data_IF_551863564659
#
_entry.id   IF_551863564659
#
_cell.length_a   1.000
_cell.length_b   1.000
_cell.length_c   1.000
_cell.angle_alpha   90.00
_cell.angle_beta   90.00
_cell.angle_gamma   90.00
#
_symmetry.space_group_name_H-M   'P 1'
#
loop_
_entity.id
_entity.type
_entity.pdbx_description
1 polymer ?
#
# COMPACT_ATOMS: atom_id res chain seq x y z
N UNK A 1 -23.91 23.38 17.01
CA UNK A 1 -25.15 23.41 16.15
C UNK A 1 -24.99 23.41 15.12
N UNK A 2 -24.97 24.16 13.71
CA UNK A 2 -24.01 23.80 12.48
C UNK A 2 -23.08 23.25 12.55
N UNK A 3 -21.44 23.17 12.95
CA UNK A 3 -20.72 22.51 13.36
C UNK A 3 -20.89 20.93 13.80
N UNK A 4 -22.05 20.85 14.71
CA UNK A 4 -22.39 19.57 14.83
C UNK A 4 -23.17 18.96 14.26
N UNK A 5 -23.57 19.43 12.96
CA UNK A 5 -24.40 18.70 12.28
C UNK A 5 -23.20 18.32 10.75
N UNK A 6 -22.90 19.44 10.56
CA UNK A 6 -21.72 19.32 9.49
C UNK A 6 -20.59 17.98 9.84
N UNK A 7 -20.03 18.14 10.97
CA UNK A 7 -19.60 16.66 11.69
C UNK A 7 -20.38 15.28 11.87
N UNK A 8 -21.45 15.15 12.16
CA UNK A 8 -22.50 14.08 11.79
C UNK A 8 -22.62 13.72 10.45
N UNK A 9 -22.40 14.86 9.54
CA UNK A 9 -22.99 14.49 8.10
C UNK A 9 -21.44 14.05 7.50
N UNK A 10 -20.41 14.60 7.74
CA UNK A 10 -18.77 13.92 7.64
C UNK A 10 -18.48 12.47 8.19
N UNK A 11 -19.53 12.30 9.17
CA UNK A 11 -19.38 10.42 10.01
C UNK A 11 -20.07 9.78 9.43
N UNK A 12 -21.46 9.91 8.90
CA UNK A 12 -22.23 9.29 8.27
C UNK A 12 -21.72 9.02 6.91
N UNK A 13 -21.25 9.90 6.26
CA UNK A 13 -20.79 9.55 4.98
C UNK A 13 -19.33 8.83 4.69
N UNK A 14 -18.38 9.20 5.54
CA UNK A 14 -17.42 7.71 5.19
C UNK A 14 -18.13 6.07 5.74
N UNK A 15 -18.46 6.37 6.54
CA UNK A 15 -19.25 4.79 7.31
C UNK A 15 -20.31 4.41 6.39
N UNK A 16 -21.18 5.36 5.82
CA UNK A 16 -21.59 4.92 4.35
C UNK A 16 -20.81 4.09 2.78
N UNK A 17 -19.77 5.37 3.04
CA UNK A 17 -18.34 5.14 1.99
C UNK A 17 -18.15 3.98 2.19
N UNK A 18 -17.28 3.11 2.76
CA UNK A 18 -16.93 2.12 3.18
C UNK A 18 -18.53 0.96 3.47
N UNK A 19 -19.09 1.04 3.24
CA UNK A 19 -20.38 0.01 3.29
C UNK A 19 -20.15 -0.16 1.70
N UNK A 20 -19.86 0.49 0.77
CA UNK A 20 -19.87 0.36 -0.55
C UNK A 20 -18.44 -0.04 -1.57
N UNK A 21 -17.31 -0.43 -0.82
CA UNK A 21 -16.51 -1.25 -1.28
C UNK A 21 -15.54 -0.68 -2.32
N UNK A 22 -15.39 0.70 -2.14
CA UNK A 22 -14.64 1.43 -2.85
C UNK A 22 -12.93 0.52 -3.05
N UNK A 23 -11.88 1.44 -3.67
CA UNK A 23 -11.00 0.67 -4.15
C UNK A 23 -9.92 2.13 -2.52
N UNK A 24 -8.63 1.48 -2.23
CA UNK A 24 -7.91 1.80 -1.68
C UNK A 24 -7.49 3.25 -2.46
N UNK A 25 -7.18 3.40 -3.32
CA UNK A 25 -7.01 4.72 -3.80
C UNK A 25 -8.30 5.65 -3.44
N UNK A 26 -9.57 5.53 -3.59
CA UNK A 26 -10.02 6.51 -2.80
C UNK A 26 -10.12 6.62 -1.51
N UNK A 27 -9.86 5.43 -0.57
CA UNK A 27 -9.88 5.74 0.79
C UNK A 27 -8.65 6.65 0.89
N UNK A 28 -7.01 6.49 0.77
CA UNK A 28 -6.07 7.45 0.75
C UNK A 28 -6.53 8.34 0.20
N UNK A 29 -7.46 8.90 -0.54
CA UNK A 29 -7.55 10.41 -1.43
C UNK A 29 -8.86 10.73 0.15
N UNK A 30 -9.04 10.18 0.69
CA UNK A 30 -10.13 10.94 1.89
C UNK A 30 -9.56 10.80 3.07
N UNK A 31 -8.33 10.15 3.43
CA UNK A 31 -8.29 10.23 4.80
C UNK A 31 -6.58 9.98 5.26
N UNK A 32 -5.93 10.12 4.04
CA UNK A 32 -4.49 10.26 3.35
C UNK A 32 -3.39 8.99 3.98
N UNK A 33 -2.58 9.33 4.92
CA UNK A 33 -2.29 8.16 5.20
C UNK A 33 -2.78 6.63 6.52
N UNK A 34 -2.78 5.55 5.90
CA UNK A 34 -3.50 4.87 6.90
C UNK A 34 -2.82 4.32 8.09
N UNK A 35 -3.11 3.97 8.85
CA UNK A 35 -2.53 3.07 10.17
C UNK A 35 -1.88 1.79 9.55
N UNK A 36 -0.63 1.74 10.34
CA UNK A 36 0.30 0.57 10.33
C UNK A 36 -0.41 -0.54 9.91
N UNK A 37 -1.13 -0.59 11.17
CA UNK A 37 -1.86 -2.15 10.77
C UNK A 37 -2.79 -2.50 10.05
N UNK A 38 -3.71 -1.51 9.43
CA UNK A 38 -4.77 -1.62 8.15
C UNK A 38 -4.11 -1.81 7.45
N UNK A 39 -2.55 -0.81 6.78
CA UNK A 39 -1.52 -0.97 5.74
C UNK A 39 -1.14 -2.62 5.66
N UNK A 40 -0.52 -2.81 7.37
CA UNK A 40 0.02 -4.24 7.13
C UNK A 40 -1.31 -4.95 6.44
N UNK A 41 -2.30 -5.31 7.12
CA UNK A 41 -3.47 -6.09 6.76
C UNK A 41 -3.67 -5.90 5.55
N UNK A 42 -4.10 -5.17 4.61
CA UNK A 42 -3.99 -4.58 3.44
C UNK A 42 -2.84 -5.60 2.58
N UNK A 43 -1.84 -5.06 2.98
CA UNK A 43 -0.74 -5.72 1.91
C UNK A 43 -0.76 -6.68 2.12
N UNK A 44 -0.56 -6.85 3.37
CA UNK A 44 -0.46 -9.35 3.49
C UNK A 44 -1.71 -9.49 2.76
N UNK A 45 -3.29 -9.41 2.53
CA UNK A 45 -3.67 -10.14 1.39
C UNK A 45 -3.64 -9.88 0.45
N UNK A 46 -3.17 -8.64 -0.11
CA UNK A 46 -2.74 -8.45 -1.64
C UNK A 46 -1.34 -9.13 -1.89
N UNK A 47 -0.18 -10.14 -0.90
CA UNK A 47 0.62 -10.79 -0.63
C UNK A 47 -0.04 -12.10 -1.23
N UNK A 48 -1.06 -12.40 -0.43
CA UNK A 48 -1.89 -13.72 -1.05
C UNK A 48 -2.01 -13.58 -2.09
N UNK A 49 -2.78 -12.56 -2.29
CA UNK A 49 -3.63 -12.60 -3.71
C UNK A 49 -2.58 -12.93 -5.29
N UNK A 50 -1.03 -12.11 -5.46
CA UNK A 50 -0.47 -12.22 -5.37
C UNK A 50 0.84 -13.40 -5.38
N UNK A 51 1.21 -14.38 -4.23
CA UNK A 51 1.28 -15.40 -4.06
C UNK A 51 0.46 -16.52 -5.23
N UNK A 52 -0.78 -16.32 -5.03
CA UNK A 52 -1.96 -16.66 -6.09
C UNK A 52 -1.68 -16.94 -7.22
N UNK A 53 -1.34 -15.59 -7.93
CA UNK A 53 -1.55 -15.69 -8.96
C UNK A 53 -0.01 -16.27 -10.06
N UNK A 54 1.23 -15.55 -9.00
CA UNK A 54 2.66 -15.71 -9.35
C UNK A 54 2.88 -17.36 -9.67
N UNK A 55 1.64 -18.48 -8.74
CA UNK A 55 1.84 -19.96 -9.08
C UNK A 55 1.73 -20.87 -10.09
N UNK A 56 0.51 -19.81 -10.67
CA UNK A 56 -0.02 -19.68 -11.95
C UNK A 56 0.76 -19.35 -13.09
N UNK A 57 1.92 -18.61 -12.83
CA UNK A 57 2.40 -18.10 -13.88
C UNK A 57 2.16 -17.21 -14.30
N UNK A 58 0.92 -16.28 -13.88
CA UNK A 58 0.29 -14.54 -13.72
C UNK A 58 1.13 -13.87 -13.42
N UNK A 59 1.46 -12.64 -13.97
CA UNK A 59 2.18 -11.66 -13.64
C UNK A 59 0.75 -10.25 -13.63
N UNK A 60 0.69 -9.73 -12.75
CA UNK A 60 -0.37 -8.45 -12.86
C UNK A 60 -0.11 -7.34 -13.18
N UNK A 61 0.99 -6.77 -13.41
CA UNK A 61 1.51 -5.70 -14.29
C UNK A 61 0.72 -4.65 -13.89
N UNK A 62 -0.32 -4.50 -13.36
CA UNK A 62 -0.45 -3.12 -13.22
C UNK A 62 -1.41 -2.85 -11.78
N UNK A 63 -0.56 -3.18 -10.24
CA UNK A 63 -0.52 -3.05 -9.43
C UNK A 63 -0.30 -1.75 -8.84
N UNK A 64 -1.70 -0.94 -8.35
CA UNK A 64 -1.92 0.21 -7.67
C UNK A 64 -3.20 0.39 -6.58
N UNK A 65 -3.40 1.20 -6.10
CA UNK A 65 -4.68 1.15 -5.11
C UNK A 65 -5.90 0.71 -5.91
N UNK A 66 -5.68 2.06 -7.12
CA UNK A 66 -7.40 1.76 -7.78
C UNK A 66 -7.84 0.09 -7.93
N UNK A 67 -6.81 -0.91 -8.38
CA UNK A 67 -7.33 -2.29 -8.31
C UNK A 67 -6.95 -2.57 -7.33
N UNK A 68 -6.73 -2.38 -5.97
CA UNK A 68 -7.22 -3.10 -4.57
C UNK A 68 -8.47 -2.54 -4.51
N UNK A 69 -9.43 -3.48 -4.61
CA UNK A 69 -11.21 -3.50 -3.95
C UNK A 69 -11.17 -3.92 -2.39
N UNK A 70 -11.84 -2.74 -1.76
CA UNK A 70 -12.20 -3.39 -0.44
C UNK A 70 -13.66 -3.98 -0.37
N UNK A 71 -13.67 -5.19 0.09
CA UNK A 71 -15.31 -5.65 -0.11
C UNK A 71 -15.79 -5.40 1.08
N UNK A 72 -17.02 -5.80 1.06
CA UNK A 72 -18.16 -5.28 2.02
C UNK A 72 -17.62 -5.97 3.46
N UNK A 73 -16.56 -6.98 3.41
CA UNK A 73 -16.31 -7.78 4.56
C UNK A 73 -15.07 -7.12 5.03
N UNK A 74 -14.06 -6.35 4.04
CA UNK A 74 -13.10 -5.55 4.65
C UNK A 74 -11.91 -6.38 3.67
N UNK A 75 -12.08 -7.04 3.12
CA UNK A 75 -11.12 -7.91 2.90
C UNK A 75 -11.03 -7.18 1.45
N UNK A 76 -9.32 -7.19 0.78
CA UNK A 76 -8.79 -6.89 -0.45
C UNK A 76 -8.99 -7.97 -1.55
N UNK A 77 -9.26 -7.01 -2.60
CA UNK A 77 -9.61 -7.98 -4.10
C UNK A 77 -8.69 -7.59 -5.24
N UNK A 78 -8.19 -8.13 -6.03
CA UNK A 78 -7.31 -7.64 -7.24
C UNK A 78 -8.19 -7.70 -8.13
N UNK A 79 -8.15 -6.46 -8.37
CA UNK A 79 -9.40 -6.32 -10.28
C UNK A 79 -8.24 -5.80 -11.20
N UNK A 80 -8.72 -5.71 -12.18
CA UNK A 80 -8.09 -5.15 -13.40
C UNK A 80 -7.06 -6.26 -13.92
N UNK A 81 -7.52 -7.60 -14.14
CA UNK A 81 -6.45 -8.29 -14.88
C UNK A 81 -6.44 -7.69 -16.30
N UNK A 82 -6.69 -6.68 -16.61
CA UNK A 82 -6.65 -6.37 -18.42
C UNK A 82 -5.17 -6.70 -18.85
N UNK A 83 -4.40 -6.85 -18.52
CA UNK A 83 -2.41 -6.52 -18.67
C UNK A 83 -2.41 -8.08 -18.36
N UNK A 84 -2.71 -8.73 -17.47
CA UNK A 84 -2.33 -10.24 -16.80
C UNK A 84 -2.57 -11.01 -18.27
N UNK A 85 -3.50 -10.99 -18.63
CA UNK A 85 -4.07 -12.39 -19.76
C UNK A 85 -2.92 -11.82 -20.86
N UNK A 86 -2.00 -10.60 -21.02
CA UNK A 86 -1.04 -10.81 -22.07
C UNK A 86 -0.12 -11.89 -21.57
N UNK A 87 0.05 -12.24 -20.37
CA UNK A 87 1.14 -13.12 -20.29
C UNK A 87 0.22 -14.44 -20.42
N UNK A 88 -0.82 -15.37 -20.70
CA UNK A 88 -1.21 -16.27 -21.25
C UNK A 88 -0.58 -16.54 -22.85
N UNK A 89 -0.46 -15.62 -23.13
CA UNK A 89 0.90 -15.84 -24.76
C UNK A 89 2.48 -16.73 -24.19
N UNK A 90 2.58 -16.91 -22.86
CA UNK A 90 3.81 -16.92 -22.29
C UNK A 90 4.26 -18.81 -21.91
N UNK A 91 3.27 -19.13 -21.96
CA UNK A 91 2.90 -20.44 -21.91
C UNK A 91 3.88 -21.45 -22.80
N UNK A 92 4.27 -20.87 -24.00
CA UNK A 92 4.99 -21.60 -25.15
C UNK A 92 6.05 -20.83 -25.39
N UNK A 93 6.85 -19.61 -25.46
CA UNK A 93 7.99 -19.20 -25.83
C UNK A 93 9.16 -18.87 -25.32
N UNK A 94 10.28 -19.78 -24.45
CA UNK A 94 11.10 -19.76 -25.22
C UNK A 94 11.38 -20.14 -26.85
N UNK A 95 11.63 -18.68 -27.37
CA UNK A 95 11.91 -18.69 -28.59
C UNK A 95 11.59 -16.87 -29.22
N UNK A 96 12.59 -16.28 -29.78
CA UNK A 96 12.93 -15.02 -30.16
C UNK A 96 12.16 -13.72 -29.77
N UNK A 97 13.36 -13.21 -29.31
CA UNK A 97 13.27 -11.74 -29.46
C UNK A 97 12.51 -10.24 -30.10
N UNK A 98 11.59 -10.67 -30.99
CA UNK A 98 10.70 -10.04 -32.36
C UNK A 98 9.85 -9.30 -30.89
N UNK A 99 9.20 -10.14 -30.28
CA UNK A 99 7.59 -9.49 -29.63
C UNK A 99 7.60 -8.61 -28.05
N UNK A 100 9.12 -8.97 -27.73
CA UNK A 100 8.96 -8.34 -26.18
C UNK A 100 9.55 -6.78 -26.54
N UNK A 101 9.78 -6.41 -27.68
CA UNK A 101 10.05 -4.46 -27.75
C UNK A 101 8.35 -4.23 -28.06
N UNK A 102 7.61 -4.88 -28.87
CA UNK A 102 6.93 -4.32 -29.45
C UNK A 102 5.43 -4.76 -28.35
N UNK A 103 5.57 -5.56 -27.33
CA UNK A 103 4.83 -5.51 -26.12
C UNK A 103 5.37 -4.43 -24.88
N UNK A 104 6.32 -4.29 -24.79
CA UNK A 104 7.19 -3.65 -23.93
C UNK A 104 6.65 -1.95 -24.56
N UNK A 105 6.82 -1.30 -25.56
CA UNK A 105 6.60 -0.15 -26.12
C UNK A 105 5.16 -0.16 -26.16
N UNK A 106 3.87 -0.78 -26.79
CA UNK A 106 2.38 -0.71 -26.27
C UNK A 106 2.15 -0.76 -24.78
N UNK A 107 2.88 -1.02 -24.04
CA UNK A 107 2.33 -1.23 -22.40
C UNK A 107 2.64 0.07 -22.44
N UNK A 108 4.28 0.75 -22.96
CA UNK A 108 4.37 1.83 -22.14
C UNK A 108 3.74 3.07 -22.29
N UNK A 109 3.13 3.25 -24.42
CA UNK A 109 2.56 3.94 -24.37
C UNK A 109 0.95 4.53 -23.57
N UNK A 110 0.39 2.84 -23.55
CA UNK A 110 -1.03 2.95 -22.39
C UNK A 110 -0.66 3.15 -20.86
N UNK A 111 0.36 2.96 -20.38
CA UNK A 111 0.79 3.21 -19.34
C UNK A 111 1.60 5.11 -18.98
N UNK A 112 2.23 5.01 -20.06
CA UNK A 112 2.00 6.66 -19.92
C UNK A 112 1.30 8.01 -20.14
N UNK A 113 -0.27 7.31 -20.70
CA UNK A 113 -1.44 7.67 -19.90
C UNK A 113 -1.84 7.66 -19.01
N UNK A 114 -1.65 6.67 -17.92
CA UNK A 114 -1.84 6.27 -16.79
C UNK A 114 -1.27 6.55 -16.02
N UNK A 115 -1.13 5.67 -14.62
CA UNK A 115 -0.37 6.08 -13.25
C UNK A 115 1.17 5.34 -13.50
N UNK A 116 2.37 6.26 -14.38
CA UNK A 116 3.42 5.86 -14.51
C UNK A 116 4.30 5.75 -13.05
N UNK A 117 3.68 6.08 -11.45
CA UNK A 117 4.03 6.12 -10.23
C UNK A 117 4.54 4.57 -10.27
N UNK A 118 4.03 3.64 -10.10
CA UNK A 118 4.29 2.45 -9.93
C UNK A 118 4.79 1.49 -10.87
N UNK A 119 5.52 1.98 -11.92
CA UNK A 119 6.51 1.20 -13.11
C UNK A 119 8.08 0.88 -12.20
N UNK A 120 8.56 -0.36 -12.43
CA UNK A 120 9.43 -0.79 -11.92
C UNK A 120 10.62 -0.21 -12.97
N UNK A 121 11.92 -0.26 -12.27
CA UNK A 121 12.74 0.77 -13.31
C UNK A 121 13.41 -0.43 -14.58
N UNK A 122 12.90 -1.53 -14.53
CA UNK A 122 13.75 -2.84 -15.41
C UNK A 122 12.48 -2.69 -16.77
N UNK A 123 11.19 -1.87 -16.37
CA UNK A 123 9.93 -1.72 -17.27
C UNK A 123 10.34 -0.55 -18.58
N UNK A 124 10.80 0.63 -17.35
CA UNK A 124 11.11 1.69 -17.73
C UNK A 124 12.66 1.86 -19.17
N UNK A 125 13.82 0.92 -18.00
CA UNK A 125 14.91 0.60 -18.69
C UNK A 125 14.34 -0.19 -19.95
N UNK A 126 12.92 -0.89 -20.53
CA UNK A 126 13.26 -2.01 -21.47
C UNK A 126 13.77 -2.97 -21.15
N UNK A 127 14.02 -3.14 -19.95
CA UNK A 127 14.54 -5.52 -19.74
C UNK A 127 13.63 -5.96 -19.91
N UNK A 128 13.62 -7.33 -20.07
CA UNK A 128 12.61 -8.45 -20.14
C UNK A 128 12.27 -8.60 -18.33
N UNK A 129 11.16 -8.03 -18.52
CA UNK A 129 10.43 -7.97 -17.17
C UNK A 129 9.16 -9.36 -16.90
N UNK A 130 9.12 -9.50 -15.34
CA UNK A 130 8.66 -10.59 -14.53
C UNK A 130 7.97 -10.80 -13.78
N UNK A 131 7.86 -11.33 -13.30
CA UNK A 131 7.15 -11.68 -11.83
C UNK A 131 7.69 -10.27 -10.59
N UNK A 132 9.04 -10.08 -10.67
CA UNK A 132 9.34 -8.73 -9.61
C UNK A 132 8.78 -7.94 -9.66
N UNK A 133 8.43 -7.28 -10.71
CA UNK A 133 7.54 -5.87 -10.91
C UNK A 133 6.49 -6.17 -10.32
N UNK A 134 5.75 -7.08 -10.03
CA UNK A 134 4.47 -6.76 -8.89
C UNK A 134 5.22 -6.06 -7.41
N UNK A 135 6.59 -7.09 -7.47
CA UNK A 135 6.98 -6.89 -5.95
C UNK A 135 7.21 -5.18 -5.87
N UNK A 136 7.63 -5.04 -6.60
CA UNK A 136 8.31 -3.33 -6.90
C UNK A 136 6.55 -2.72 -6.86
N UNK A 137 5.97 -2.53 -7.15
CA UNK A 137 4.87 -1.84 -7.28
C UNK A 137 3.73 -2.07 -5.69
N UNK A 138 4.08 -3.23 -5.20
CA UNK A 138 3.78 -3.37 -3.79
C UNK A 138 4.51 -2.75 -2.78
N UNK A 139 5.87 -2.18 -3.02
CA UNK A 139 6.67 -1.62 -2.53
C UNK A 139 6.05 -0.33 -2.48
N UNK A 140 6.00 0.28 -3.67
CA UNK A 140 5.27 2.36 -3.89
C UNK A 140 3.57 2.00 -3.05
N UNK A 141 2.80 0.81 -3.42
CA UNK A 141 1.64 0.41 -2.42
C UNK A 141 2.13 1.14 -1.02
N UNK A 142 3.03 0.07 -0.45
CA UNK A 142 3.14 -0.20 1.10
C UNK A 142 3.57 1.30 1.22
N UNK A 143 4.21 2.11 0.72
CA UNK A 143 4.93 3.25 1.09
C UNK A 143 3.82 4.24 0.95
N UNK A 144 2.95 4.10 -0.56
CA UNK A 144 1.69 4.78 -0.12
C UNK A 144 1.19 4.72 0.61
N UNK A 145 0.87 3.47 1.37
CA UNK A 145 -0.38 3.19 2.35
C UNK A 145 0.44 3.99 3.69
N UNK A 146 1.25 4.04 3.89
CA UNK A 146 2.21 4.67 5.09
C UNK A 146 2.43 6.25 5.30
N UNK A 147 2.66 6.90 4.10
CA UNK A 147 2.45 8.04 4.13
C UNK A 147 1.72 9.11 3.33
N UNK A 148 0.72 8.42 2.38
CA UNK A 148 -0.58 9.25 1.80
C UNK A 148 -0.02 9.88 0.51
N UNK A 149 1.13 9.62 -0.05
CA UNK A 149 1.70 9.72 -1.37
C UNK A 149 2.91 9.14 -1.69
N UNK A 150 3.10 8.91 -3.21
CA UNK A 150 3.90 7.60 -3.51
C UNK A 150 5.22 8.29 -3.42
N UNK A 151 6.42 7.28 -3.60
CA UNK A 151 8.02 7.99 -2.94
C UNK A 151 8.55 8.90 -4.14
N UNK A 152 8.34 8.83 -5.31
CA UNK A 152 8.60 9.36 -6.39
C UNK A 152 7.65 10.07 -7.42
N UNK A 153 7.97 11.07 -7.71
CA UNK A 153 6.95 12.24 -8.33
C UNK A 153 7.80 13.37 -9.07
N UNK A 154 7.41 13.53 -10.33
CA UNK A 154 8.08 13.93 -11.26
C UNK A 154 7.27 14.91 -11.87
N UNK A 155 6.68 16.37 -12.43
CA UNK A 155 5.96 17.02 -12.98
C UNK A 155 6.12 16.08 -14.52
N UNK A 156 7.02 16.06 -14.97
CA UNK A 156 7.26 15.11 -16.55
C UNK A 156 7.33 13.68 -16.14
N UNK A 157 7.42 12.55 -16.82
CA UNK A 157 7.68 11.39 -17.18
C UNK A 157 9.42 10.94 -16.86
N UNK A 158 9.88 12.12 -17.86
CA UNK A 158 11.74 11.99 -17.71
C UNK A 158 11.53 12.23 -16.47
N UNK A 159 11.39 13.04 -15.65
CA UNK A 159 11.90 13.30 -14.23
C UNK A 159 11.61 12.43 -13.17
N UNK A 160 10.27 11.74 -13.48
CA UNK A 160 9.83 10.46 -12.78
C UNK A 160 10.90 9.45 -12.78
N UNK A 161 10.91 9.13 -14.30
CA UNK A 161 11.39 7.89 -14.15
C UNK A 161 12.95 8.20 -13.92
N UNK A 162 13.24 9.25 -14.01
CA UNK A 162 14.48 9.72 -14.05
C UNK A 162 14.60 9.39 -12.21
N UNK A 163 14.15 10.05 -11.57
CA UNK A 163 14.21 9.83 -9.86
C UNK A 163 13.93 7.98 -9.73
N UNK A 164 13.19 7.40 -10.42
CA UNK A 164 12.72 5.74 -10.24
C UNK A 164 14.53 5.03 -10.29
N UNK A 165 15.21 5.33 -11.07
CA UNK A 165 16.50 5.01 -11.53
C UNK A 165 17.54 5.46 -10.58
N UNK A 166 17.46 6.44 -9.83
CA UNK A 166 18.65 6.90 -9.19
C UNK A 166 18.30 7.73 -8.01
N UNK A 167 17.28 7.61 -7.75
CA UNK A 167 17.19 8.64 -6.42
C UNK A 167 16.78 7.97 -5.27
N UNK A 168 17.28 8.38 -4.17
CA UNK A 168 16.95 7.54 -2.91
C UNK A 168 15.82 7.80 -2.21
N UNK A 169 14.75 6.86 -1.71
CA UNK A 169 13.92 7.17 -0.71
C UNK A 169 13.75 7.97 0.20
N UNK A 170 12.74 9.42 -0.11
CA UNK A 170 12.42 10.06 1.17
C UNK A 170 11.98 9.59 2.65
N UNK A 171 12.74 9.40 3.65
CA UNK A 171 11.48 9.05 4.65
C UNK A 171 11.24 10.13 5.83
N UNK A 172 9.68 10.39 6.33
CA UNK A 172 9.48 11.34 6.79
C UNK A 172 10.45 10.72 8.38
N UNK A 173 10.55 12.24 8.99
CA UNK A 173 11.24 12.09 9.92
C UNK A 173 10.37 12.42 11.19
N UNK A 174 10.77 12.12 12.37
CA UNK A 174 9.99 12.76 13.90
C UNK A 174 8.51 11.89 13.87
N UNK A 175 7.62 12.61 14.63
CA UNK A 175 6.38 12.34 14.91
C UNK A 175 5.35 11.54 13.85
N UNK A 176 6.27 11.73 12.62
CA UNK A 176 5.44 10.94 11.53
C UNK A 176 6.68 9.74 10.64
N UNK A 177 7.63 9.46 11.44
CA UNK A 177 8.83 8.09 10.93
C UNK A 177 7.93 7.01 11.22
N UNK A 178 7.65 5.79 9.86
CA UNK A 178 7.65 5.19 10.00
C UNK A 178 8.32 3.83 10.43
N UNK A 179 7.50 3.07 11.50
CA UNK A 179 8.07 1.65 12.12
C UNK A 179 9.60 1.36 10.75
N UNK A 180 10.67 0.94 11.77
CA UNK A 180 11.93 0.58 11.17
C UNK A 180 11.62 -0.53 10.44
N UNK A 181 10.75 -1.60 10.61
CA UNK A 181 10.43 -2.92 9.87
C UNK A 181 9.44 -2.60 8.49
N UNK A 182 8.51 -1.51 8.51
CA UNK A 182 8.38 -1.29 7.85
C UNK A 182 9.48 -0.65 6.21
N UNK A 183 9.94 0.53 6.56
CA UNK A 183 11.41 1.06 6.30
C UNK A 183 12.01 -0.34 5.50
N UNK A 184 12.47 -0.90 6.50
CA UNK A 184 13.13 -2.36 6.05
C UNK A 184 12.65 -3.02 4.60
N UNK A 185 11.42 -3.48 5.10
CA UNK A 185 10.48 -3.77 3.94
C UNK A 185 10.09 -3.51 2.52
N UNK A 186 10.11 -2.00 2.53
CA UNK A 186 9.67 -1.40 1.21
C UNK A 186 10.75 -0.75 0.48
N UNK A 187 12.38 -1.10 1.69
CA UNK A 187 13.32 -0.69 1.28
C UNK A 187 14.10 -1.97 0.15
N UNK A 188 13.38 -3.24 0.84
CA UNK A 188 13.96 -4.13 0.20
C UNK A 188 12.97 -4.69 -1.01
N UNK A 189 11.70 -4.45 -1.49
CA UNK A 189 10.96 -4.14 -2.21
C UNK A 189 11.02 -3.09 -3.33
N UNK A 190 11.83 -2.31 -3.44
CA UNK A 190 12.31 -1.34 -3.27
C UNK A 190 13.83 -0.87 -4.12
N UNK A 191 14.36 -2.33 -4.41
CA UNK A 191 15.34 -2.62 -4.69
C UNK A 191 15.44 -2.58 -6.93
N UNK A 192 16.38 -1.52 -6.74
CA UNK A 192 16.46 -1.33 -8.51
C UNK A 192 16.22 -2.47 -9.40
N UNK A 193 17.75 -3.71 -8.78
CA UNK A 193 18.17 -4.59 -9.70
C UNK A 193 16.69 -5.88 -8.89
N UNK A 194 16.27 -6.01 -10.18
CA UNK A 194 15.05 -7.06 -9.73
C UNK A 194 15.53 -8.68 -8.91
N UNK A 195 16.77 -8.87 -9.37
CA UNK A 195 17.12 -10.10 -9.13
C UNK A 195 17.64 -10.13 -7.91
N UNK A 196 17.25 -8.71 -6.83
CA UNK A 196 17.64 -9.17 -5.33
C UNK A 196 16.93 -8.28 -4.59
N UNK A 197 15.58 -8.14 -5.72
CA UNK A 197 14.58 -7.71 -4.57
C UNK A 197 13.91 -8.40 -4.18
N UNK A 198 13.43 -7.85 -2.83
CA UNK A 198 12.27 -9.41 -2.16
C UNK A 198 11.17 -9.40 -2.61
N UNK A 199 11.30 -11.03 -2.71
CA UNK A 199 9.93 -11.57 -3.24
C UNK A 199 10.55 -11.91 -4.90
N UNK A 200 11.99 -11.57 -5.54
CA UNK A 200 12.23 -12.50 -6.51
C UNK A 200 12.62 -14.30 -6.40
N UNK A 201 12.66 -14.48 -5.45
CA UNK A 201 12.26 -16.04 -4.85
C UNK A 201 11.05 -16.60 -4.60
N UNK A 202 10.02 -15.70 -4.58
CA UNK A 202 9.34 -15.62 -4.41
C UNK A 202 8.12 -15.25 -3.19
N UNK A 203 6.94 -15.51 -2.90
CA UNK A 203 6.03 -14.52 -1.95
C UNK A 203 6.39 -14.99 -0.66
N UNK A 204 7.07 -16.35 -0.17
CA UNK A 204 7.94 -16.85 0.95
C UNK A 204 8.35 -15.74 1.69
N UNK A 205 9.23 -15.02 0.69
CA UNK A 205 10.77 -13.99 1.33
C UNK A 205 9.82 -12.85 2.11
N UNK A 206 8.82 -12.33 1.23
CA UNK A 206 8.36 -11.19 1.43
C UNK A 206 7.47 -11.77 3.35
N UNK A 207 6.56 -12.83 3.09
CA UNK A 207 5.95 -13.50 4.12
C UNK A 207 6.66 -13.67 5.56
N UNK A 208 8.36 -13.98 5.01
CA UNK A 208 9.03 -14.24 6.52
C UNK A 208 9.55 -13.17 6.69
N UNK A 209 9.45 -11.38 6.12
CA UNK A 209 9.84 -10.18 6.78
C UNK A 209 9.49 -9.90 7.76
N UNK A 210 10.31 -9.16 8.78
CA UNK A 210 9.50 -8.96 10.24
C UNK A 210 8.49 -8.23 10.61
N UNK A 211 8.13 -7.18 9.54
CA UNK A 211 7.06 -6.44 9.55
C UNK A 211 5.80 -7.17 9.96
N UNK A 212 5.71 -8.68 9.10
CA UNK A 212 4.99 -9.55 9.43
C UNK A 212 5.05 -10.71 10.67
N UNK A 213 5.81 -10.33 11.17
CA UNK A 213 6.36 -11.38 12.73
C UNK A 213 5.13 -11.79 13.26
N UNK A 214 4.24 -11.29 13.94
CA UNK A 214 3.02 -11.76 14.52
C UNK A 214 1.86 -11.70 13.37
N UNK A 215 1.85 -11.76 12.68
CA UNK A 215 0.58 -12.36 11.81
C UNK A 215 0.18 -13.38 11.67
N UNK A 216 -0.71 -13.90 11.70
CA UNK A 216 -1.20 -15.24 10.95
C UNK A 216 -1.91 -15.31 9.72
N UNK A 217 -0.55 -15.97 8.67
CA UNK A 217 -0.99 -15.83 7.41
C UNK A 217 -1.92 -17.23 6.96
N UNK A 218 -2.58 -17.88 7.76
CA UNK A 218 -3.32 -18.94 7.18
C UNK A 218 -4.78 -18.56 8.07
N UNK A 219 -5.12 -18.18 9.02
CA UNK A 219 -6.30 -17.43 9.58
C UNK A 219 -6.65 -16.17 8.86
N UNK A 220 -5.60 -15.24 7.94
CA UNK A 220 -6.15 -13.75 7.84
C UNK A 220 -7.13 -13.94 6.81
N UNK A 221 -7.67 -15.28 5.97
CA UNK A 221 -8.60 -15.23 5.22
C UNK A 221 -9.90 -15.66 5.72
N UNK A 222 -9.77 -16.35 7.10
CA UNK A 222 -10.49 -17.21 7.73
C UNK A 222 -11.32 -15.97 8.58
N UNK A 223 -10.72 -15.12 8.87
CA UNK A 223 -11.31 -14.17 10.02
C UNK A 223 -12.02 -13.07 9.02
N UNK A 224 -13.03 -12.51 9.96
CA UNK A 224 -13.77 -11.34 9.38
C UNK A 224 -12.70 -10.62 9.65
N UNK A 225 -12.21 -9.25 8.75
CA UNK A 225 -11.31 -8.42 9.10
C UNK A 225 -11.50 -7.56 10.21
N UNK A 226 -10.37 -7.94 11.18
CA UNK A 226 -10.01 -7.79 12.15
C UNK A 226 -11.06 -6.10 12.95
N UNK A 227 -10.27 -5.42 12.06
CA UNK A 227 -10.72 -3.68 11.79
C UNK A 227 -11.85 -3.97 11.64
N UNK A 228 -13.06 -3.73 12.55
CA UNK A 228 -14.47 -3.32 12.44
C UNK A 228 -14.03 -2.01 13.52
N UNK A 229 -14.09 -0.92 13.33
CA UNK A 229 -13.96 0.07 14.27
C UNK A 229 -15.11 -0.24 15.45
N UNK A 230 -14.63 -0.49 16.97
CA UNK A 230 -15.42 -0.26 18.28
C UNK A 230 -15.61 0.83 18.54
N UNK A 231 -16.29 1.91 18.61
CA UNK A 231 -15.89 3.03 19.11
C UNK A 231 -17.33 3.12 20.29
N UNK A 232 -17.11 3.36 21.40
CA UNK A 232 -17.57 3.41 22.61
C UNK A 232 -18.84 4.33 22.50
N UNK A 233 -18.10 5.89 21.76
CA UNK A 233 -19.34 6.75 21.57
C UNK A 233 -18.86 7.79 20.48
N UNK A 234 -19.77 8.46 19.87
CA UNK A 234 -19.32 9.18 18.80
C UNK A 234 -18.41 9.94 18.75
N UNK A 235 -17.88 10.47 19.75
CA UNK A 235 -16.59 11.23 19.91
C UNK A 235 -15.01 10.68 20.51
N UNK A 236 -15.43 9.39 19.90
CA UNK A 236 -14.19 8.42 20.78
C UNK A 236 -12.83 8.37 20.43
N UNK A 237 -12.13 9.33 20.64
CA UNK A 237 -10.68 9.49 19.99
C UNK A 237 -9.83 8.66 20.78
N UNK A 238 -10.32 7.44 21.66
CA UNK A 238 -9.38 6.76 22.14
C UNK A 238 -8.25 5.79 21.44
N UNK A 239 -8.25 5.80 20.18
CA UNK A 239 -7.56 5.37 19.09
C UNK A 239 -6.34 6.27 18.85
N UNK A 240 -6.85 7.32 19.00
CA UNK A 240 -6.18 8.68 18.48
C UNK A 240 -5.36 9.74 19.29
N UNK A 241 -5.52 9.12 20.98
CA UNK A 241 -5.53 10.08 21.97
C UNK A 241 -4.51 9.03 23.11
N UNK A 242 -3.15 9.03 22.66
CA UNK A 242 -1.97 8.71 23.42
C UNK A 242 -2.18 8.05 24.57
N UNK A 243 -1.21 6.55 24.35
CA UNK A 243 -0.58 5.50 25.42
C UNK A 243 0.20 6.01 26.54
N UNK A 244 -0.42 7.14 26.98
CA UNK A 244 0.13 8.07 28.00
C UNK A 244 -0.10 8.05 29.50
N UNK A 245 -1.53 7.61 29.47
CA UNK A 245 -2.28 7.40 31.19
C UNK A 245 -1.84 6.09 31.62
N UNK A 246 -0.93 4.83 31.88
CA UNK A 246 -0.62 4.46 33.08
C UNK A 246 0.44 4.37 33.35
N UNK A 247 1.41 6.10 33.65
CA UNK A 247 2.52 5.53 33.87
C UNK A 247 2.41 6.62 35.30
N UNK A 248 1.63 7.31 35.52
CA UNK A 248 1.16 7.85 36.94
C UNK A 248 0.00 8.12 37.89
N UNK A 249 0.36 7.82 38.84
CA UNK A 249 -0.80 7.61 39.48
C UNK A 249 -1.35 8.14 40.58
N UNK A 250 -2.30 8.03 41.61
CA UNK A 250 -3.58 9.05 41.24
C UNK A 250 -2.81 10.11 42.88
N UNK A 251 -2.38 11.22 42.41
CA UNK A 251 -2.20 12.42 43.26
C UNK A 251 -1.66 13.74 42.65
N UNK A 252 -2.80 14.56 42.23
CA UNK A 252 -1.90 15.77 42.69
C UNK A 252 -3.25 17.01 42.38
N UNK A 253 -3.79 17.55 43.88
CA UNK A 253 -5.05 18.35 43.45
C UNK A 253 -4.40 19.94 42.69
N UNK A 254 -5.38 20.23 41.97
CA UNK A 254 -4.89 21.36 41.30
C UNK A 254 -5.59 22.70 42.85
N UNK A 255 -5.07 22.97 43.30
CA UNK A 255 -5.06 24.40 44.25
C UNK A 255 -5.07 25.78 43.53
N UNK A 256 -6.45 26.41 43.98
CA UNK A 256 -6.13 27.76 42.78
C UNK A 256 -5.16 28.60 43.07
N UNK A 257 -4.54 29.16 42.18
CA UNK A 257 -3.40 30.25 42.27
C UNK A 257 -4.11 31.59 41.14
N UNK A 258 -4.49 32.58 42.01
CA UNK A 258 -4.70 34.11 41.49
C UNK A 258 -3.72 34.25 40.94
N UNK A 259 -3.76 35.02 39.88
CA UNK A 259 -2.78 35.92 38.43
C UNK A 259 -2.13 36.93 39.98
N UNK A 260 -1.28 37.97 39.40
CA UNK A 260 -1.49 39.30 40.16
C UNK A 260 -0.66 40.31 38.70
N UNK A 261 -1.70 41.38 39.38
CA UNK A 261 -1.85 42.52 38.78
C UNK A 261 -2.22 43.25 37.53
#
# INVERSE_FOLDING_TARGET
>A
MEEEVEQQLQWGSLVAWISRGGDCATLLKNIGALPVEMARMYFAETVLALEYLHNYGIVHRDLKPDNLLITSMGHIKLTDFGLSKMGLMSLTTNLYEGHIEKDAREFLDKQVCGTPEYIAPEVILRQGYGKPVDWWAMGIILYEFLVGCVPFFGDTPEELFGQVISDDILWPEGDEALPTDAQLLISSLLQTNPLVRLGAGGAFEVKQHSFFRDLDWTGLLRQKAEFIPHLESEDDTSYFDSEWQQEMGPGWRMGPKTGPQ
#
